data_IF_430736313906
#
_entry.id   IF_430736313906
#
_cell.length_a   1.000
_cell.length_b   1.000
_cell.length_c   1.000
_cell.angle_alpha   90.00
_cell.angle_beta   90.00
_cell.angle_gamma   90.00
#
_symmetry.space_group_name_H-M   'P 1'
#
loop_
_entity.id
_entity.type
_entity.pdbx_description
1 polymer ?
#
# COMPACT_ATOMS: atom_id res chain seq x y z
N UNK A 1 8.98 -7.80 18.63
CA UNK A 1 8.76 -6.70 17.57
C UNK A 1 7.33 -6.24 16.57
N UNK A 2 7.03 -5.25 15.89
CA UNK A 2 5.82 -4.57 16.14
C UNK A 2 4.39 -5.76 15.59
N UNK A 3 3.41 -6.00 16.21
CA UNK A 3 2.23 -5.54 15.89
C UNK A 3 1.55 -5.37 14.37
N UNK A 4 1.89 -4.40 14.25
CA UNK A 4 1.57 -3.37 13.14
C UNK A 4 1.86 -4.12 11.68
N UNK A 5 3.03 -4.89 11.67
CA UNK A 5 3.10 -6.11 10.48
C UNK A 5 2.62 -6.98 10.49
N UNK A 6 1.24 -7.33 10.94
CA UNK A 6 0.15 -8.16 10.90
C UNK A 6 -0.86 -8.02 10.24
N UNK A 7 -0.98 -6.77 10.28
CA UNK A 7 -2.25 -5.70 9.44
C UNK A 7 -3.02 -6.23 8.36
N UNK A 8 -2.01 -6.06 7.51
CA UNK A 8 -2.44 -6.06 5.91
C UNK A 8 -2.65 -7.17 5.29
N UNK A 9 -2.27 -8.45 5.92
CA UNK A 9 -2.43 -9.83 5.39
C UNK A 9 -4.10 -10.26 5.80
N UNK A 10 -4.77 -9.65 7.05
CA UNK A 10 -5.56 -10.12 7.44
C UNK A 10 -6.51 -8.88 7.79
N UNK A 11 -6.19 -7.69 7.00
CA UNK A 11 -7.17 -6.40 7.31
C UNK A 11 -8.16 -6.65 5.56
N UNK A 12 -9.55 -7.38 6.16
CA UNK A 12 -10.90 -7.30 5.06
C UNK A 12 -11.05 -5.99 5.09
N UNK A 13 -11.07 -5.87 3.47
CA UNK A 13 -10.96 -4.68 2.64
C UNK A 13 -12.18 -2.87 3.57
N UNK A 14 -12.79 -3.33 4.62
CA UNK A 14 -13.11 -2.32 5.14
C UNK A 14 -12.36 -1.94 6.22
N UNK A 15 -11.11 -2.69 6.49
CA UNK A 15 -10.43 -1.43 7.65
C UNK A 15 -9.30 -0.97 6.96
N UNK A 16 -9.32 -1.58 5.73
CA UNK A 16 -8.66 -0.98 4.73
C UNK A 16 -8.80 0.68 4.29
N UNK A 17 -10.14 0.66 4.38
CA UNK A 17 -11.04 2.08 3.72
C UNK A 17 -10.99 2.54 5.23
N UNK A 18 -11.33 2.10 6.25
CA UNK A 18 -11.57 3.29 7.62
C UNK A 18 -9.80 3.28 7.92
N UNK A 19 -8.68 2.57 7.52
CA UNK A 19 -7.69 3.42 7.71
C UNK A 19 -6.93 4.85 6.50
N UNK A 20 -7.84 4.27 5.08
CA UNK A 20 -7.64 5.62 4.66
C UNK A 20 -8.86 6.79 5.08
N UNK A 21 -9.41 6.80 5.48
CA UNK A 21 -10.59 7.87 5.56
C UNK A 21 -10.07 8.33 7.17
N UNK A 22 -9.14 8.23 7.89
CA UNK A 22 -8.34 8.46 9.00
C UNK A 22 -7.19 9.13 8.39
N UNK A 23 -6.42 9.06 7.49
CA UNK A 23 -5.39 9.55 6.39
C UNK A 23 -5.73 11.03 5.49
N UNK A 24 -7.32 10.83 5.14
CA UNK A 24 -7.85 11.67 4.08
C UNK A 24 -8.09 12.63 5.09
N UNK A 25 -8.68 12.69 6.32
CA UNK A 25 -8.89 13.47 7.32
C UNK A 25 -7.53 14.05 8.17
N UNK A 26 -6.35 13.67 8.52
CA UNK A 26 -5.59 13.91 9.04
C UNK A 26 -4.35 14.88 7.66
N UNK A 27 -5.13 14.28 6.74
CA UNK A 27 -4.72 15.01 5.13
C UNK A 27 -5.29 16.72 5.18
N UNK A 28 -6.05 16.45 5.25
CA UNK A 28 -7.35 17.50 4.83
C UNK A 28 -6.86 18.95 5.80
N UNK A 29 -6.51 18.81 7.38
CA UNK A 29 -6.15 19.56 8.28
C UNK A 29 -4.57 20.13 7.90
N UNK A 30 -4.29 19.76 6.67
CA UNK A 30 -2.39 20.04 6.51
C UNK A 30 -2.65 20.94 5.35
N UNK A 31 -2.17 22.28 5.52
CA UNK A 31 -1.99 23.45 4.50
C UNK A 31 -0.49 22.97 3.98
N UNK A 32 -0.25 22.06 3.29
CA UNK A 32 1.16 21.93 2.04
C UNK A 32 0.45 22.29 0.45
N UNK A 33 1.11 23.17 0.30
CA UNK A 33 0.69 23.03 -1.52
C UNK A 33 1.18 21.47 -2.48
N UNK A 34 0.33 20.64 -2.77
CA UNK A 34 -0.10 19.50 -3.29
C UNK A 34 -0.69 18.31 -2.39
N UNK A 35 -1.30 19.04 -1.44
CA UNK A 35 -1.62 17.93 -0.33
C UNK A 35 -3.43 17.41 -1.01
N UNK A 36 -3.75 18.70 -1.76
CA UNK A 36 -5.17 18.12 -2.64
C UNK A 36 -5.06 17.11 -4.13
N UNK A 37 -3.88 16.88 -4.70
CA UNK A 37 -3.49 15.65 -5.27
C UNK A 37 -3.81 14.76 -4.44
N UNK A 38 -2.90 14.19 -3.20
CA UNK A 38 -2.88 13.27 -2.44
C UNK A 38 -4.30 13.02 -1.98
N UNK A 39 -4.78 13.95 -1.73
CA UNK A 39 -6.57 13.50 -1.04
C UNK A 39 -7.57 13.14 -2.22
N UNK A 40 -7.28 13.15 -3.42
CA UNK A 40 -8.00 12.93 -4.50
C UNK A 40 -7.84 11.60 -5.26
N UNK A 41 -6.37 10.97 -4.60
CA UNK A 41 -5.84 9.40 -4.84
C UNK A 41 -6.00 8.84 -3.03
N UNK A 42 -5.96 9.84 -2.31
CA UNK A 42 -6.67 8.51 -1.08
C UNK A 42 -8.30 8.72 -1.17
N UNK A 43 -9.01 9.04 -1.52
CA UNK A 43 -10.73 8.70 -2.58
C UNK A 43 -10.42 7.75 -3.13
N UNK A 44 -9.82 7.96 -3.87
CA UNK A 44 -9.76 7.12 -5.25
C UNK A 44 -9.17 5.70 -4.52
N UNK A 45 -8.51 5.57 -3.56
CA UNK A 45 -7.88 4.22 -2.96
C UNK A 45 -8.72 3.69 -2.23
N UNK A 46 -9.65 4.46 -1.09
CA UNK A 46 -10.71 4.36 -0.57
C UNK A 46 -12.04 3.62 -1.35
N UNK A 47 -12.38 4.48 -2.57
CA UNK A 47 -13.28 3.98 -3.06
C UNK A 47 -13.06 2.26 -3.50
N UNK A 48 -11.94 1.78 -4.10
CA UNK A 48 -11.43 0.55 -4.59
C UNK A 48 -11.59 -0.42 -3.69
N UNK A 49 -11.02 -0.09 -2.28
CA UNK A 49 -11.44 -0.69 -0.97
C UNK A 49 -12.53 -1.21 -1.02
N UNK A 50 -13.66 -0.50 -1.01
CA UNK A 50 -14.79 -0.84 -0.59
C UNK A 50 -15.78 -1.22 -1.56
N UNK A 51 -15.27 -1.46 -3.08
CA UNK A 51 -16.10 -2.14 -3.55
C UNK A 51 -16.02 -3.83 -3.41
N UNK A 52 -16.96 -4.68 -3.72
CA UNK A 52 -16.76 -5.62 -3.68
C UNK A 52 -16.08 -6.57 -4.27
N UNK A 53 -15.27 -6.55 -5.29
CA UNK A 53 -14.27 -6.92 -6.04
C UNK A 53 -13.25 -5.85 -6.69
N UNK A 54 -12.22 -5.45 -5.18
CA UNK A 54 -11.44 -4.75 -5.69
C UNK A 54 -10.16 -4.72 -6.89
N UNK A 55 -9.78 -4.09 -7.19
CA UNK A 55 -8.87 -3.79 -8.56
C UNK A 55 -7.57 -3.93 -7.63
N UNK A 56 -6.83 -4.81 -7.93
CA UNK A 56 -5.37 -4.75 -7.36
C UNK A 56 -4.34 -4.19 -8.15
N UNK A 57 -4.41 -4.03 -9.66
CA UNK A 57 -3.71 -3.29 -10.29
C UNK A 57 -3.83 -2.02 -10.13
N UNK A 58 -5.12 -1.86 -9.75
CA UNK A 58 -5.47 0.15 -9.39
C UNK A 58 -5.29 0.03 -8.23
N UNK A 59 -4.91 -0.75 -7.06
CA UNK A 59 -4.67 -0.22 -5.71
C UNK A 59 -3.14 0.07 -5.77
N UNK A 60 -2.52 -0.86 -6.42
CA UNK A 60 -1.65 -0.81 -6.51
C UNK A 60 -0.24 0.52 -7.17
N UNK A 61 -1.20 0.83 -8.12
CA UNK A 61 -0.41 2.29 -8.88
C UNK A 61 -1.07 3.15 -8.34
N UNK A 62 -2.28 3.41 -7.34
CA UNK A 62 -2.72 3.95 -6.03
C UNK A 62 -1.76 4.32 -5.14
N UNK A 63 -1.34 3.13 -4.64
CA UNK A 63 -0.37 3.11 -3.47
C UNK A 63 0.91 3.37 -3.65
N UNK A 64 1.43 3.22 -4.91
CA UNK A 64 2.92 4.00 -5.25
C UNK A 64 2.78 5.26 -5.81
N UNK A 65 1.74 5.70 -6.54
CA UNK A 65 1.33 6.78 -6.53
C UNK A 65 1.82 7.96 -4.90
N UNK A 66 0.89 7.52 -4.34
CA UNK A 66 0.61 8.34 -3.04
C UNK A 66 1.73 7.88 -1.97
N UNK A 67 2.27 7.26 -2.13
CA UNK A 67 3.56 7.15 -1.12
C UNK A 67 4.66 8.37 -1.96
N UNK A 68 4.99 7.93 -3.33
CA UNK A 68 5.91 8.86 -4.21
C UNK A 68 5.37 10.55 -4.01
N UNK A 69 4.32 10.91 -3.84
CA UNK A 69 3.75 12.36 -4.24
C UNK A 69 3.76 12.80 -2.13
N UNK A 70 3.27 11.76 -1.34
CA UNK A 70 3.45 12.10 -0.08
C UNK A 70 4.87 12.68 0.76
N UNK A 71 5.36 11.59 0.65
CA UNK A 71 7.17 11.80 0.72
C UNK A 71 7.57 13.27 -0.13
N UNK A 72 7.37 13.32 -1.17
CA UNK A 72 7.57 14.07 -1.92
C UNK A 72 6.42 16.24 -1.51
N UNK A 73 5.79 15.92 -0.60
CA UNK A 73 5.14 17.16 0.04
C UNK A 73 5.83 17.26 1.63
N UNK A 74 6.71 16.26 1.86
CA UNK A 74 6.79 16.22 3.22
C UNK A 74 7.80 16.84 3.35
N UNK A 75 9.16 17.12 2.46
CA UNK A 75 9.79 17.83 2.71
C UNK A 75 9.23 20.00 2.06
N UNK A 76 8.30 19.83 2.03
CA UNK A 76 7.86 20.97 1.94
C UNK A 76 6.84 21.94 2.98
N UNK A 77 6.47 20.48 4.31
CA UNK A 77 5.58 20.89 5.14
C UNK A 77 6.59 21.23 6.34
N UNK A 78 6.24 22.13 6.83
CA UNK A 78 6.89 23.15 8.47
C UNK A 78 6.75 22.02 9.88
N UNK A 79 5.31 21.71 10.08
CA UNK A 79 4.96 20.75 10.72
C UNK A 79 4.83 19.45 11.08
N UNK A 80 4.35 19.08 9.78
CA UNK A 80 4.12 17.64 9.37
C UNK A 80 4.97 16.82 8.63
N UNK A 81 6.32 17.44 8.68
CA UNK A 81 6.92 16.37 7.89
C UNK A 81 7.17 14.81 8.57
N UNK A 82 7.60 14.78 9.31
CA UNK A 82 8.10 13.56 9.50
C UNK A 82 6.50 12.64 9.59
N UNK A 83 5.69 13.23 10.01
CA UNK A 83 4.23 12.12 9.58
C UNK A 83 4.58 12.17 8.36
N UNK A 84 4.34 13.27 7.50
CA UNK A 84 4.28 12.55 6.00
C UNK A 84 5.10 12.14 5.38
N UNK A 85 6.66 11.90 5.83
CA UNK A 85 7.54 10.53 5.00
C UNK A 85 7.32 9.28 5.96
N UNK A 86 6.36 9.45 6.45
CA UNK A 86 6.11 8.10 7.76
C UNK A 86 5.26 7.56 6.48
N UNK A 87 3.71 8.29 6.63
CA UNK A 87 2.92 7.57 5.78
C UNK A 87 3.30 7.65 4.23
N UNK A 88 4.19 8.61 3.67
CA UNK A 88 4.65 8.37 2.38
C UNK A 88 5.59 6.69 2.22
N UNK A 89 6.49 6.70 2.79
CA UNK A 89 6.95 5.62 3.37
C UNK A 89 5.79 4.34 3.24
N UNK A 90 4.65 4.07 4.54
CA UNK A 90 4.11 3.00 4.69
C UNK A 90 3.25 2.56 3.11
N UNK A 91 2.81 3.87 2.72
CA UNK A 91 1.83 3.48 1.22
C UNK A 91 2.94 2.93 0.16
N UNK A 92 4.39 3.39 0.23
CA UNK A 92 4.99 2.49 -0.74
C UNK A 92 5.41 1.26 -0.57
N UNK A 93 5.86 1.04 0.77
CA UNK A 93 5.90 -0.40 0.96
C UNK A 93 4.41 -1.42 1.59
N UNK A 94 3.31 -0.90 1.36
CA UNK A 94 2.04 -1.48 0.79
C UNK A 94 1.77 -1.45 -0.15
N UNK A 95 2.49 -0.64 -0.86
CA UNK A 95 2.30 -0.82 -2.37
C UNK A 95 3.11 -2.38 -2.99
N UNK A 96 4.07 -2.28 -2.41
CA UNK A 96 5.37 -3.14 -2.68
C UNK A 96 5.28 -4.72 -1.97
N UNK A 97 4.28 -4.91 -1.02
CA UNK A 97 4.04 -5.72 -0.64
C UNK A 97 2.89 -6.83 -0.71
N UNK A 98 2.93 -6.94 -2.67
CA UNK A 98 2.15 -7.81 -3.08
C UNK A 98 2.70 -9.13 -3.99
N UNK A 99 2.64 -10.26 -3.97
CA UNK A 99 3.21 -11.19 -3.78
C UNK A 99 4.07 -11.66 -5.01
N UNK A 100 5.25 -11.40 -5.00
CA UNK A 100 6.61 -12.12 -5.56
C UNK A 100 7.00 -13.01 -4.72
N UNK A 101 6.77 -13.19 -4.23
CA UNK A 101 6.99 -14.69 -2.64
C UNK A 101 5.65 -15.70 -3.37
N UNK A 102 4.87 -15.49 -4.43
CA UNK A 102 3.79 -16.75 -5.00
C UNK A 102 4.32 -17.56 -6.23
N UNK A 103 5.64 -17.32 -6.53
CA UNK A 103 6.55 -17.85 -7.62
C UNK A 103 7.33 -18.73 -7.21
N UNK A 104 8.03 -18.55 -5.97
CA UNK A 104 9.15 -19.46 -5.18
C UNK A 104 9.09 -20.66 -4.38
N UNK A 105 7.56 -21.13 -4.93
CA UNK A 105 7.20 -21.94 -3.93
C UNK A 105 6.94 -23.35 -4.65
N UNK A 106 6.46 -23.31 -6.60
CA UNK A 106 6.35 -24.09 -7.32
C UNK A 106 7.98 -25.02 -7.71
N UNK A 107 8.26 -24.33 -7.47
CA UNK A 107 9.87 -24.62 -8.63
C UNK A 107 10.39 -25.78 -7.35
N UNK A 108 9.89 -26.02 -6.28
CA UNK A 108 11.10 -26.72 -5.26
C UNK A 108 10.11 -28.31 -5.25
N UNK A 109 8.75 -27.95 -5.96
CA UNK A 109 8.31 -29.31 -5.60
C UNK A 109 8.34 -30.57 -6.83
N UNK A 110 9.13 -30.29 -8.13
CA UNK A 110 9.62 -31.46 -9.16
C UNK A 110 10.58 -31.64 -9.63
N UNK A 111 11.37 -32.76 -8.68
CA UNK A 111 12.37 -33.49 -9.57
C UNK A 111 11.82 -34.82 -9.86
N UNK A 112 11.44 -33.66 -11.45
CA UNK A 112 11.51 -34.90 -12.67
C UNK A 112 12.68 -35.14 -12.63
N UNK A 113 13.27 -36.44 -11.98
CA UNK A 113 13.88 -37.45 -12.46
C UNK A 113 13.51 -38.94 -12.60
N UNK A 114 12.74 -39.39 -13.87
CA UNK A 114 13.26 -40.55 -14.61
C UNK A 114 14.59 -41.12 -14.75
N UNK A 115 15.20 -42.29 -14.04
CA UNK A 115 15.65 -43.61 -14.96
C UNK A 115 15.54 -44.71 -14.59
N UNK A 116 14.80 -45.26 -15.65
CA UNK A 116 14.86 -46.98 -15.76
C UNK A 116 16.03 -47.55 -15.62
N UNK A 117 16.34 -49.18 -15.44
CA UNK A 117 16.75 -49.97 -15.52
C UNK A 117 18.16 -50.14 -14.64
N UNK A 118 18.73 -51.36 -14.76
CA UNK A 118 18.56 -53.09 -14.89
C UNK A 118 18.50 -53.64 -13.83
#
# INVERSE_FOLDING_TARGET
MNAINRGLDATKPTKGADMVEDWESALAEIDTPGAKGILRDLAALRKQLEKGEPDADRIHALLHRLGTATTKIADKADKSQDKLKALGEALTEAGEDSPDEAEDVEAAASPKRARKKS
#
